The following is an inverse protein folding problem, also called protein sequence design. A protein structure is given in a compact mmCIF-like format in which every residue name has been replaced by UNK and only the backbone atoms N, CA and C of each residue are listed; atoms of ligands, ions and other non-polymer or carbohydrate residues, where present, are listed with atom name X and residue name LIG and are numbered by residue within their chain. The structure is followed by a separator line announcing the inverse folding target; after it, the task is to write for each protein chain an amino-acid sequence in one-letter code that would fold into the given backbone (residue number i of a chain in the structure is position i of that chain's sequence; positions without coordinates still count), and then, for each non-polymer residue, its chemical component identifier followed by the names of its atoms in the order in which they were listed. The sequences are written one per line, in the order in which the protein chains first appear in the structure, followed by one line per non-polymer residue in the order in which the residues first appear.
data_IF_937129566445
#
_entry.id   IF_937129566445
#
_cell.length_a   1.000
_cell.length_b   1.000
_cell.length_c   1.000
_cell.angle_alpha   90.00
_cell.angle_beta   90.00
_cell.angle_gamma   90.00
#
_symmetry.space_group_name_H-M   'P 1'
#
loop_
_entity.id
_entity.type
_entity.pdbx_description
1 polymer ?
#
# COMPACT_ATOMS: atom_id res chain seq x y z
N UNK A 1 0.81 20.33 18.37
CA UNK A 1 2.16 21.30 19.21
C UNK A 1 2.93 20.01 19.39
N UNK A 2 2.96 19.02 20.13
CA UNK A 2 4.13 18.27 20.39
C UNK A 2 5.16 17.36 19.28
N UNK A 3 4.29 17.43 18.12
CA UNK A 3 5.19 17.14 16.33
C UNK A 3 6.45 18.31 16.49
N UNK A 4 5.78 19.64 16.38
CA UNK A 4 6.85 20.76 16.71
C UNK A 4 8.07 21.40 17.10
N UNK A 5 7.75 20.65 18.68
CA UNK A 5 8.37 20.22 19.48
C UNK A 5 9.34 19.46 19.95
N UNK A 6 9.15 18.33 18.71
CA UNK A 6 9.88 16.85 18.83
C UNK A 6 11.09 17.24 19.23
N UNK A 7 12.24 16.63 20.09
CA UNK A 7 13.54 17.17 20.32
C UNK A 7 14.28 18.24 20.51
N UNK A 8 13.21 19.11 21.15
CA UNK A 8 13.95 20.48 21.38
C UNK A 8 13.80 20.62 22.73
N UNK A 9 14.05 21.69 23.45
CA UNK A 9 14.39 22.08 25.00
C UNK A 9 13.00 21.97 25.29
N UNK A 10 11.84 22.29 24.51
CA UNK A 10 10.56 22.43 25.03
C UNK A 10 10.20 21.23 25.38
N UNK A 11 10.30 20.32 25.32
CA UNK A 11 9.93 18.59 25.32
C UNK A 11 11.22 18.07 26.87
N UNK A 12 11.94 19.12 27.10
CA UNK A 12 13.30 18.47 28.09
C UNK A 12 14.07 17.39 27.06
N UNK A 13 15.00 17.16 27.97
CA UNK A 13 16.03 16.39 27.69
C UNK A 13 16.83 15.25 28.85
N UNK A 14 17.86 14.73 28.32
CA UNK A 14 18.96 14.25 29.56
C UNK A 14 19.84 14.57 29.06
N UNK A 15 21.64 14.43 29.58
CA UNK A 15 22.74 14.95 29.64
C UNK A 15 23.30 13.38 29.97
N UNK A 16 23.66 12.76 28.51
CA UNK A 16 24.44 11.94 28.80
C UNK A 16 26.51 11.96 28.54
N UNK A 17 27.09 11.22 29.86
CA UNK A 17 28.58 11.70 30.27
C UNK A 17 28.75 10.10 29.60
N UNK A 18 30.18 10.43 29.03
CA UNK A 18 30.79 9.19 28.66
C UNK A 18 32.02 8.84 29.97
N UNK A 19 31.95 7.93 30.83
CA UNK A 19 33.15 7.83 31.29
C UNK A 19 34.29 7.39 31.15
N UNK A 20 34.47 7.16 29.89
CA UNK A 20 35.62 7.24 29.39
C UNK A 20 36.83 7.97 28.99
N UNK A 21 36.16 9.26 29.05
CA UNK A 21 36.17 10.52 28.13
C UNK A 21 35.71 11.35 28.50
N UNK A 22 35.08 12.14 29.37
CA UNK A 22 33.79 12.60 30.60
C UNK A 22 33.49 13.79 28.83
N UNK A 23 32.97 13.36 27.72
CA UNK A 23 32.46 13.48 26.94
C UNK A 23 30.94 14.03 27.10
N UNK A 24 30.47 14.89 27.46
CA UNK A 24 28.87 15.39 27.46
C UNK A 24 28.09 15.51 25.98
N UNK A 25 27.09 14.73 26.12
CA UNK A 25 25.91 15.39 24.75
C UNK A 25 24.70 15.19 25.35
N UNK A 26 23.92 16.37 24.83
CA UNK A 26 22.74 16.27 25.49
C UNK A 26 21.72 16.38 24.44
N UNK A 27 20.97 15.27 25.06
CA UNK A 27 20.05 14.23 24.08
C UNK A 27 18.28 15.06 24.43
N UNK A 28 17.73 15.61 23.43
CA UNK A 28 16.17 16.18 23.57
C UNK A 28 15.07 14.86 23.58
N UNK A 29 14.56 15.21 24.12
CA UNK A 29 12.82 14.27 24.69
C UNK A 29 12.47 14.09 22.70
N UNK A 30 12.19 12.82 22.54
CA UNK A 30 11.03 12.63 21.67
C UNK A 30 9.41 13.10 21.59
N UNK A 31 8.59 13.16 20.52
CA UNK A 31 7.02 13.22 21.48
C UNK A 31 6.82 12.40 20.80
N UNK A 32 7.02 11.19 20.58
CA UNK A 32 6.77 9.53 20.39
C UNK A 32 5.46 9.56 19.44
N UNK A 33 4.99 10.73 18.74
CA UNK A 33 3.87 11.04 17.76
C UNK A 33 4.09 9.99 16.65
N UNK A 34 3.10 8.99 15.78
CA UNK A 34 2.84 8.25 14.70
C UNK A 34 3.35 9.16 14.20
N UNK A 35 2.49 10.47 13.55
CA UNK A 35 2.64 10.89 12.63
C UNK A 35 4.05 11.63 12.39
N UNK A 36 5.11 11.73 13.37
CA UNK A 36 5.96 12.80 13.80
C UNK A 36 7.64 12.19 12.61
N UNK A 37 7.51 12.66 11.92
CA UNK A 37 9.03 12.07 10.84
C UNK A 37 10.12 12.52 11.34
N UNK A 38 10.26 12.93 12.77
CA UNK A 38 11.58 12.87 13.48
C UNK A 38 11.64 11.33 14.07
N UNK A 39 10.52 11.09 15.06
CA UNK A 39 10.29 9.56 15.52
C UNK A 39 10.19 8.37 14.79
N UNK A 40 9.59 8.80 12.95
CA UNK A 40 9.42 7.70 12.34
C UNK A 40 10.27 7.45 11.76
N UNK A 41 11.57 8.20 11.70
CA UNK A 41 12.62 8.23 10.83
C UNK A 41 13.55 6.93 11.23
N UNK A 42 14.09 6.72 12.42
CA UNK A 42 14.25 5.37 12.75
C UNK A 42 13.24 4.35 12.47
N UNK A 43 12.56 4.05 12.70
CA UNK A 43 11.13 2.54 12.49
C UNK A 43 11.10 2.37 10.90
N UNK A 44 11.46 3.61 10.25
CA UNK A 44 11.30 3.31 8.97
C UNK A 44 12.31 3.05 8.22
N UNK A 45 13.63 3.71 8.78
CA UNK A 45 14.83 2.92 8.13
C UNK A 45 14.60 1.04 8.67
N UNK A 46 14.62 1.12 10.01
CA UNK A 46 14.61 -0.76 10.39
C UNK A 46 13.34 -1.28 9.65
N UNK A 47 12.31 -0.78 9.03
CA UNK A 47 11.64 -1.75 8.65
C UNK A 47 12.42 -1.72 7.40
N UNK A 48 12.86 -0.45 6.26
CA UNK A 48 13.81 -0.71 5.12
C UNK A 48 14.44 -1.73 5.21
N UNK A 49 15.82 -1.56 6.27
CA UNK A 49 16.48 -2.89 6.22
C UNK A 49 15.72 -4.24 6.12
N UNK A 50 15.08 -4.19 7.56
CA UNK A 50 14.27 -5.62 7.44
C UNK A 50 14.04 -6.22 5.87
N UNK A 51 13.22 -5.35 5.21
CA UNK A 51 12.48 -5.82 3.89
C UNK A 51 13.73 -6.00 2.98
N UNK A 52 15.12 -5.69 3.08
CA UNK A 52 15.82 -5.40 1.83
C UNK A 52 16.46 -6.68 1.91
N UNK A 53 16.48 -7.43 3.24
CA UNK A 53 16.76 -8.69 3.34
C UNK A 53 16.15 -9.88 2.92
N UNK A 54 14.93 -9.28 3.08
CA UNK A 54 13.89 -10.42 2.54
C UNK A 54 13.54 -9.90 0.60
N UNK A 55 13.93 -8.97 -0.06
CA UNK A 55 14.00 -9.26 -1.17
C UNK A 55 14.69 -9.99 -1.94
N UNK A 56 14.04 -10.87 -3.30
CA UNK A 56 14.19 -11.58 -4.33
C UNK A 56 15.41 -10.47 -5.09
N UNK A 57 16.43 -11.61 -5.69
CA UNK A 57 16.81 -10.99 -6.56
C UNK A 57 16.44 -10.89 -8.18
N UNK A 58 15.27 -10.06 -8.31
CA UNK A 58 14.58 -9.98 -9.52
C UNK A 58 13.55 -8.30 -9.33
N UNK A 59 13.49 -8.12 -10.87
CA UNK A 59 12.89 -6.57 -10.92
C UNK A 59 11.09 -6.70 -10.25
N UNK A 60 11.09 -5.73 -10.07
CA UNK A 60 9.86 -5.16 -8.45
C UNK A 60 9.04 -4.51 -9.30
N UNK A 61 7.52 -4.05 -9.67
CA UNK A 61 6.85 -3.33 -10.12
C UNK A 61 6.24 -2.64 -9.06
N UNK A 62 6.20 -1.25 -9.08
CA UNK A 62 4.92 -0.36 -8.83
C UNK A 62 3.44 -0.27 -9.08
N UNK A 63 2.81 -1.05 -8.82
CA UNK A 63 1.45 -1.20 -9.26
C UNK A 63 0.53 -0.33 -8.19
N UNK A 64 0.06 0.67 -9.04
CA UNK A 64 -1.70 1.05 -7.99
C UNK A 64 -3.30 1.18 -8.80
N UNK A 65 -3.89 0.31 -8.13
CA UNK A 65 -5.13 0.64 -8.18
C UNK A 65 -5.84 1.65 -7.37
N UNK A 66 -6.71 2.20 -7.92
CA UNK A 66 -7.60 3.47 -7.46
C UNK A 66 -9.09 2.94 -7.66
N UNK A 67 -9.63 3.66 -6.83
CA UNK A 67 -11.29 4.00 -7.04
C UNK A 67 -11.79 5.21 -7.97
N UNK A 68 -12.85 5.03 -8.58
CA UNK A 68 -13.52 5.72 -8.95
C UNK A 68 -13.91 6.86 -8.35
N UNK A 69 -14.02 7.98 -8.57
CA UNK A 69 -14.42 9.33 -7.78
C UNK A 69 -16.20 9.38 -7.28
N UNK A 70 -17.13 8.58 -8.10
CA UNK A 70 -18.30 7.90 -7.79
C UNK A 70 -18.33 7.20 -6.41
N UNK A 71 -17.67 6.08 -5.62
CA UNK A 71 -17.47 5.04 -5.16
C UNK A 71 -17.07 6.45 -3.73
N UNK A 72 -16.75 7.21 -3.35
CA UNK A 72 -15.97 8.16 -2.62
C UNK A 72 -17.29 8.53 -1.72
N UNK A 73 -18.39 8.70 -2.03
CA UNK A 73 -19.83 8.67 -0.78
C UNK A 73 -19.86 7.38 0.07
N UNK A 74 -19.62 6.36 -0.70
CA UNK A 74 -19.77 4.80 -0.13
C UNK A 74 -18.54 4.79 0.72
N UNK A 75 -17.56 5.00 -0.01
CA UNK A 75 -15.89 4.82 1.07
C UNK A 75 -16.07 5.59 2.39
N UNK A 76 -16.87 6.32 2.43
CA UNK A 76 -16.77 7.35 4.02
C UNK A 76 -18.21 7.08 4.76
N UNK A 77 -19.08 6.46 3.79
CA UNK A 77 -20.17 5.90 4.69
C UNK A 77 -19.93 4.14 5.45
N UNK A 78 -19.18 3.53 3.99
CA UNK A 78 -18.46 1.77 4.80
C UNK A 78 -17.19 1.79 4.33
N UNK A 79 -16.60 2.12 4.74
CA UNK A 79 -15.48 2.53 4.84
C UNK A 79 -14.65 1.04 4.48
N UNK A 80 -15.04 -0.04 5.48
CA UNK A 80 -14.44 -1.06 5.49
C UNK A 80 -15.03 -2.04 4.37
N UNK A 81 -15.78 -2.36 3.77
CA UNK A 81 -16.37 -2.72 2.89
C UNK A 81 -15.93 -2.94 1.59
N UNK A 82 -15.79 -1.16 1.52
CA UNK A 82 -15.00 -0.61 0.29
C UNK A 82 -13.76 -0.88 0.13
N UNK A 83 -12.72 -0.93 1.13
CA UNK A 83 -10.94 -0.66 1.34
C UNK A 83 -11.38 -2.43 1.16
N UNK A 84 -11.70 -3.42 1.44
CA UNK A 84 -11.69 -4.83 1.84
C UNK A 84 -11.78 -4.93 0.51
N UNK A 85 -12.98 -4.92 -0.35
CA UNK A 85 -12.92 -5.42 -1.47
C UNK A 85 -11.84 -4.48 -2.64
N UNK A 86 -11.58 -3.55 -2.65
CA UNK A 86 -10.11 -2.88 -3.04
C UNK A 86 -8.99 -4.23 -2.85
N UNK A 87 -8.69 -4.43 -1.54
CA UNK A 87 -7.70 -5.27 -1.56
C UNK A 87 -7.85 -6.42 -2.24
N UNK A 88 -8.84 -7.01 -1.93
CA UNK A 88 -9.49 -8.19 -2.33
C UNK A 88 -9.40 -8.02 -3.77
N UNK A 89 -9.96 -7.76 -4.47
CA UNK A 89 -10.02 -7.18 -6.25
C UNK A 89 -8.40 -7.08 -6.73
N UNK A 90 -7.80 -6.06 -5.89
CA UNK A 90 -6.24 -6.17 -6.39
C UNK A 90 -5.61 -7.41 -6.47
N UNK A 91 -5.71 -8.08 -5.18
CA UNK A 91 -5.38 -9.48 -4.75
C UNK A 91 -5.32 -10.78 -6.13
N UNK A 92 -6.82 -10.49 -6.43
CA UNK A 92 -7.11 -11.49 -7.50
C UNK A 92 -6.77 -11.52 -8.38
N UNK A 93 -6.51 -9.62 -8.85
CA UNK A 93 -6.24 -9.70 -10.12
C UNK A 93 -4.33 -10.37 -10.60
N UNK A 94 -4.19 -9.98 -9.68
CA UNK A 94 -2.39 -10.56 -10.12
C UNK A 94 -2.83 -11.81 -9.91
N UNK A 95 -3.47 -12.85 -9.10
CA UNK A 95 -3.40 -14.28 -8.86
C UNK A 95 -3.87 -14.55 -10.86
N UNK A 96 -4.97 -13.95 -11.20
CA UNK A 96 -5.64 -13.60 -12.43
C UNK A 96 -4.64 -14.35 -13.34
N UNK A 97 -3.83 -13.15 -13.59
CA UNK A 97 -2.70 -12.88 -14.39
C UNK A 97 -1.42 -13.96 -13.99
N UNK A 98 -0.93 -14.33 -13.15
CA UNK A 98 0.22 -15.15 -12.71
C UNK A 98 -0.63 -16.80 -12.82
N UNK A 99 -2.32 -17.27 -12.72
CA UNK A 99 -2.61 -18.54 -13.09
C UNK A 99 -2.72 -19.75 -11.75
N UNK A 100 -4.19 -20.24 -11.94
CA UNK A 100 -4.75 -20.56 -10.86
C UNK A 100 -3.58 -21.51 -9.71
N UNK A 101 -2.84 -21.96 -10.60
CA UNK A 101 -1.44 -22.66 -9.85
C UNK A 101 -0.30 -22.24 -9.05
N UNK A 102 -0.13 -20.91 -9.36
CA UNK A 102 1.21 -20.31 -9.34
C UNK A 102 0.86 -19.50 -7.89
N UNK A 103 2.08 -18.84 -7.06
CA UNK A 103 1.83 -18.19 -6.18
C UNK A 103 2.65 -17.20 -6.33
N UNK A 104 2.15 -16.19 -6.52
CA UNK A 104 2.55 -14.44 -6.50
C UNK A 104 3.05 -14.13 -5.15
N UNK A 105 3.51 -13.11 -5.17
CA UNK A 105 4.01 -12.11 -3.83
C UNK A 105 3.19 -10.43 -3.67
N UNK A 106 2.39 -9.89 -2.83
CA UNK A 106 2.32 -8.52 -3.14
C UNK A 106 2.41 -7.89 -1.98
N UNK A 107 2.90 -6.75 -1.87
CA UNK A 107 2.90 -6.03 -0.46
C UNK A 107 1.83 -4.93 -1.01
N UNK A 108 0.89 -4.32 -0.10
CA UNK A 108 -0.36 -3.32 -0.45
C UNK A 108 -0.16 -1.96 0.59
N UNK A 109 -0.31 -1.04 0.38
CA UNK A 109 -0.45 0.17 1.10
C UNK A 109 -1.71 1.17 0.95
N UNK A 110 -2.42 1.51 1.82
CA UNK A 110 -3.76 2.08 1.14
C UNK A 110 -3.08 3.50 1.68
N UNK A 111 -3.58 4.18 0.53
CA UNK A 111 -3.72 5.77 0.93
C UNK A 111 -5.77 6.02 0.49
N UNK A 112 -5.85 7.11 1.21
CA UNK A 112 -7.21 7.54 1.06
C UNK A 112 -7.03 9.35 0.57
N UNK A 113 -6.15 9.17 0.10
CA UNK A 113 -6.31 10.94 -0.17
C UNK A 113 -5.74 11.42 -1.39
N UNK A 114 -5.54 12.07 -2.33
CA UNK A 114 -4.96 12.34 -3.96
C UNK A 114 -3.76 13.22 -3.26
N UNK A 115 -2.99 14.12 -4.14
CA UNK A 115 -1.93 15.26 -3.91
C UNK A 115 -2.88 16.65 -3.41
N UNK A 116 -4.14 16.57 -3.46
CA UNK A 116 -4.88 17.72 -2.86
C UNK A 116 -5.25 17.36 -2.13
N UNK A 117 -5.06 16.29 -1.44
CA UNK A 117 -5.74 15.86 -0.12
C UNK A 117 -7.50 15.84 -0.31
N UNK A 118 -7.87 15.91 -1.02
CA UNK A 118 -8.78 15.14 -1.84
C UNK A 118 -8.98 13.90 -1.37
N UNK A 119 -10.66 13.33 -1.04
CA UNK A 119 -11.03 11.98 -0.70
C UNK A 119 -10.64 10.98 -2.34
N UNK A 120 -9.45 10.00 -2.19
CA UNK A 120 -9.24 9.41 -3.12
C UNK A 120 -8.61 7.99 -2.80
N UNK A 121 -9.28 7.23 -2.94
CA UNK A 121 -8.73 5.84 -1.93
C UNK A 121 -8.30 4.95 -3.18
N UNK A 122 -6.87 4.62 -3.37
CA UNK A 122 -6.26 3.81 -3.80
C UNK A 122 -5.16 3.14 -2.54
N UNK A 123 -4.59 1.57 -3.51
CA UNK A 123 -3.42 0.92 -3.13
C UNK A 123 -2.29 1.05 -3.30
N UNK A 124 -1.28 1.12 -3.20
CA UNK A 124 0.08 1.16 -3.91
C UNK A 124 0.73 -0.38 -3.50
N UNK A 125 0.71 -1.19 -4.83
CA UNK A 125 1.59 -2.25 -4.51
C UNK A 125 2.80 -2.40 -5.06
N UNK A 126 3.52 -2.96 -4.06
CA UNK A 126 5.10 -3.75 -4.60
C UNK A 126 4.31 -5.40 -4.87
N UNK A 127 4.84 -5.55 -6.31
CA UNK A 127 4.93 -6.92 -6.51
C UNK A 127 6.37 -7.35 -7.35
N UNK A 128 6.81 -8.21 -6.89
CA UNK A 128 8.04 -9.01 -7.31
C UNK A 128 7.73 -9.68 -9.24
N UNK A 129 8.22 -9.35 -10.10
CA UNK A 129 8.31 -9.67 -11.51
C UNK A 129 8.62 -11.27 -11.86
N UNK A 130 7.64 -11.79 -10.88
CA UNK A 130 7.37 -13.42 -11.38
C UNK A 130 6.57 -13.74 -10.36
N UNK A 131 6.48 -15.39 -10.11
CA UNK A 131 5.75 -16.05 -9.16
C UNK A 131 6.54 -17.43 -8.92
N UNK A 132 5.95 -18.13 -8.07
CA UNK A 132 6.22 -19.77 -7.95
C UNK A 132 5.61 -20.59 -8.28
N UNK A 133 5.80 -21.38 -9.43
CA UNK A 133 4.90 -22.04 -10.10
C UNK A 133 4.50 -23.84 -9.08
N UNK A 134 3.66 -24.13 -9.37
CA UNK A 134 3.38 -25.69 -8.87
C UNK A 134 4.39 -26.54 -8.14
N UNK A 135 5.60 -26.41 -8.77
CA UNK A 135 6.54 -27.19 -8.68
C UNK A 135 7.65 -26.60 -7.55
N UNK A 136 7.22 -25.15 -7.22
CA UNK A 136 8.33 -24.56 -6.05
C UNK A 136 9.21 -23.45 -6.89
N UNK A 137 9.31 -23.93 -8.13
CA UNK A 137 10.37 -22.92 -8.92
C UNK A 137 9.55 -21.89 -9.40
N UNK A 138 10.48 -20.59 -9.53
CA UNK A 138 10.50 -19.44 -9.59
C UNK A 138 10.55 -19.05 -11.18
N UNK A 139 9.33 -18.31 -11.37
CA UNK A 139 9.25 -17.96 -12.59
C UNK A 139 9.79 -16.63 -13.12
N UNK A 140 10.43 -16.10 -13.80
CA UNK A 140 9.75 -14.54 -14.47
C UNK A 140 8.63 -14.40 -14.97
N UNK A 141 7.98 -13.23 -15.06
CA UNK A 141 7.02 -12.42 -16.01
C UNK A 141 7.82 -12.50 -17.84
N UNK A 142 6.69 -13.07 -18.51
CA UNK A 142 7.11 -13.01 -19.66
C UNK A 142 7.37 -11.88 -20.11
N UNK A 143 7.83 -11.33 -19.48
CA UNK A 143 7.71 -9.44 -20.65
C UNK A 143 9.33 -8.60 -20.28
N UNK A 144 10.12 -9.70 -20.29
CA UNK A 144 11.87 -9.18 -19.92
C UNK A 144 12.22 -7.91 -18.66
N UNK A 145 11.38 -8.09 -17.44
CA UNK A 145 11.18 -6.71 -17.03
C UNK A 145 10.54 -5.74 -17.09
N UNK A 146 10.51 -5.24 -18.40
CA UNK A 146 9.43 -4.26 -19.16
C UNK A 146 8.46 -3.34 -18.17
N UNK A 147 7.29 -4.69 -18.35
CA UNK A 147 5.87 -4.56 -17.25
C UNK A 147 5.49 -5.86 -16.79
N UNK A 148 5.27 -5.45 -15.75
CA UNK A 148 4.50 -6.85 -14.81
C UNK A 148 3.63 -7.64 -15.99
N UNK A 149 2.24 -6.98 -15.94
CA UNK A 149 1.23 -7.32 -16.77
C UNK A 149 1.09 -6.74 -17.76
N UNK A 150 -0.20 -6.67 -18.84
CA UNK A 150 -0.67 -5.36 -19.97
C UNK A 150 -1.87 -4.62 -18.88
N UNK A 151 -1.66 -3.48 -18.81
CA UNK A 151 -2.27 -2.66 -17.75
C UNK A 151 -3.69 -2.85 -18.02
N UNK A 152 -4.02 -2.07 -19.73
CA UNK A 152 -5.46 -2.48 -20.30
C UNK A 152 -6.26 -3.62 -20.08
N UNK A 153 -5.45 -4.76 -19.70
CA UNK A 153 -6.07 -6.23 -19.49
C UNK A 153 -6.05 -5.93 -18.15
N UNK A 154 -5.42 -5.34 -17.29
CA UNK A 154 -5.22 -5.55 -15.60
C UNK A 154 -6.44 -4.85 -15.43
N UNK A 155 -6.78 -3.51 -15.26
CA UNK A 155 -7.55 -2.79 -15.22
C UNK A 155 -8.92 -3.00 -15.78
N UNK A 156 -9.42 -3.65 -16.82
CA UNK A 156 -10.80 -5.03 -17.14
C UNK A 156 -11.09 -5.69 -16.09
N UNK A 157 -9.77 -6.54 -15.63
CA UNK A 157 -9.89 -7.49 -15.17
C UNK A 157 -10.46 -6.99 -13.26
N UNK A 158 -9.55 -6.12 -12.77
CA UNK A 158 -9.98 -5.20 -11.41
C UNK A 158 -11.21 -4.72 -11.46
N UNK A 159 -11.19 -3.90 -12.04
CA UNK A 159 -13.18 -3.44 -12.27
C UNK A 159 -13.77 -4.01 -12.28
N UNK A 160 -13.43 -5.67 -13.07
CA UNK A 160 -14.61 -6.64 -12.97
C UNK A 160 -14.78 -7.56 -11.19
N UNK A 161 -13.61 -7.73 -11.33
CA UNK A 161 -13.72 -8.27 -9.37
C UNK A 161 -14.32 -7.42 -8.36
N UNK A 162 -13.93 -6.47 -8.57
CA UNK A 162 -13.87 -4.94 -7.62
C UNK A 162 -16.14 -4.87 -7.72
N UNK A 163 -16.35 -4.76 -8.77
CA UNK A 163 -17.86 -4.38 -9.01
C UNK A 163 -18.69 -6.24 -8.43
N UNK A 164 -17.60 -7.27 -9.12
CA UNK A 164 -18.48 -8.55 -8.18
C UNK A 164 -18.52 -8.50 -7.17
N UNK A 165 -17.20 -8.04 -6.17
CA UNK A 165 -17.22 -8.09 -4.55
C UNK A 165 -18.15 -6.73 -4.21
N UNK A 166 -18.76 -5.92 -4.51
CA UNK A 166 -19.25 -4.99 -4.11
C UNK A 166 -20.99 -5.53 -4.54
N UNK A 167 -21.10 -6.04 -5.63
CA UNK A 167 -22.83 -6.83 -5.51
C UNK A 167 -22.98 -7.91 -4.82
N UNK A 168 -21.89 -8.48 -4.04
CA UNK A 168 -22.16 -9.58 -3.18
C UNK A 168 -21.93 -9.14 -1.65
N UNK A 169 -21.53 -7.89 -1.33
CA UNK A 169 -21.63 -7.22 -0.12
C UNK A 169 -22.97 -6.72 0.75
N UNK A 170 -23.14 -7.06 1.80
CA UNK A 170 -23.89 -5.88 2.50
C UNK A 170 -24.47 -4.68 2.28
N UNK A 171 -24.48 -4.23 1.10
CA UNK A 171 -23.91 -3.04 0.83
C UNK A 171 -25.98 -2.70 -0.31
N UNK A 172 -25.94 -1.93 0.35
CA UNK A 172 -27.55 -1.75 -0.67
C UNK A 172 -26.65 -0.86 -1.80
N UNK A 173 -26.81 -0.88 -2.85
CA UNK A 173 -26.01 0.00 -4.17
C UNK A 173 -26.83 -0.08 -5.60
N UNK A 174 -27.61 1.21 -5.69
CA UNK A 174 -28.29 1.26 -6.82
C UNK A 174 -27.55 0.83 -7.79
N UNK A 175 -28.33 0.09 -8.82
CA UNK A 175 -27.90 -0.10 -10.21
C UNK A 175 -27.21 0.86 -11.10
N UNK A 176 -27.95 1.93 -11.07
CA UNK A 176 -27.15 3.11 -12.06
C UNK A 176 -25.76 3.30 -11.25
N UNK A 177 -24.96 3.24 -10.57
CA UNK A 177 -23.90 3.29 -9.92
C UNK A 177 -23.20 1.90 -10.18
N UNK A 178 -23.92 1.25 -10.30
CA UNK A 178 -22.80 -0.07 -11.57
C UNK A 178 -22.68 0.55 -12.88
N UNK A 179 -23.90 0.68 -13.42
CA UNK A 179 -23.82 1.09 -14.91
C UNK A 179 -23.11 1.91 -15.04
N UNK A 180 -22.65 2.99 -14.45
CA UNK A 180 -21.73 4.30 -14.10
C UNK A 180 -20.32 3.45 -14.34
N UNK A 181 -20.03 2.88 -13.07
CA UNK A 181 -18.86 1.96 -12.84
C UNK A 181 -18.21 1.55 -14.13
N UNK A 182 -19.42 0.60 -14.84
CA UNK A 182 -18.50 -0.38 -15.80
C UNK A 182 -18.76 0.17 -16.88
N UNK A 183 -19.01 1.90 -17.33
CA UNK A 183 -18.56 3.18 -18.27
C UNK A 183 -17.59 3.56 -18.01
N UNK A 184 -16.83 3.57 -17.43
CA UNK A 184 -15.32 4.39 -16.88
C UNK A 184 -14.40 3.47 -17.20
N UNK A 185 -13.42 4.03 -17.76
CA UNK A 185 -11.87 3.57 -17.65
C UNK A 185 -11.26 3.85 -16.61
N UNK A 186 -10.87 2.69 -15.64
CA UNK A 186 -10.05 2.53 -14.37
C UNK A 186 -8.64 2.47 -14.47
#
# INVERSE_FOLDING_TARGET
RAIKDCRTLALGGHVDACDSCGHIQISYNSCRNRHCPKCQGHKRQQWIEARETELLPVPYFHVVFTLPDDLNGLALHKPKIIYDALFRAAWETVEAFTGKHNKAGMISILHTWGQNLSLHPHIHCIIPGGFVDRNGIWKLSKTDGKFLFPVKAMSKVYRAKYVALLRTSDMEIEQSTFDTLFKKEW
#
